data_IF_968553269550
#
_entry.id   IF_968553269550
#
_cell.length_a   1.000
_cell.length_b   1.000
_cell.length_c   1.000
_cell.angle_alpha   90.00
_cell.angle_beta   90.00
_cell.angle_gamma   90.00
#
_symmetry.space_group_name_H-M   'P 1'
#
loop_
_entity.id
_entity.type
_entity.pdbx_description
1 polymer ?
#
# COMPACT_ATOMS: atom_id res chain seq x y z
N UNK A 1 3.62 -68.74 -18.66
CA UNK A 1 3.23 -67.38 -18.84
C UNK A 1 3.57 -66.84 -20.17
N UNK A 2 2.14 -66.29 -20.72
CA UNK A 2 2.57 -65.67 -22.13
C UNK A 2 3.66 -64.38 -22.26
N UNK A 3 4.49 -64.35 -23.50
CA UNK A 3 5.80 -63.50 -23.00
C UNK A 3 5.10 -62.16 -23.57
N UNK A 4 3.70 -61.59 -23.94
CA UNK A 4 2.83 -60.37 -23.81
C UNK A 4 2.87 -59.90 -22.74
N UNK A 5 2.15 -60.82 -21.87
CA UNK A 5 1.93 -60.61 -20.40
C UNK A 5 3.00 -60.16 -19.30
N UNK A 6 3.79 -60.88 -19.62
CA UNK A 6 6.03 -60.43 -19.19
C UNK A 6 5.89 -58.65 -19.47
N UNK A 7 5.79 -58.84 -20.67
CA UNK A 7 6.02 -57.41 -21.38
C UNK A 7 5.04 -56.44 -20.72
N UNK A 8 3.79 -56.72 -20.95
CA UNK A 8 2.57 -55.81 -20.20
C UNK A 8 2.72 -55.29 -18.36
N UNK A 9 2.89 -56.37 -18.16
CA UNK A 9 3.86 -56.26 -16.52
C UNK A 9 4.58 -55.46 -16.24
N UNK A 10 5.31 -55.86 -16.90
CA UNK A 10 7.08 -55.11 -16.96
C UNK A 10 7.21 -53.67 -17.14
N UNK A 11 6.01 -52.78 -18.38
CA UNK A 11 6.04 -51.84 -19.33
C UNK A 11 5.23 -50.58 -18.00
N UNK A 12 4.11 -51.66 -17.68
CA UNK A 12 3.09 -51.03 -16.69
C UNK A 12 3.26 -50.64 -15.32
N UNK A 13 4.57 -51.49 -14.72
CA UNK A 13 5.44 -51.35 -13.83
C UNK A 13 6.17 -50.34 -14.14
N UNK A 14 7.06 -49.96 -14.98
CA UNK A 14 7.92 -48.91 -15.31
C UNK A 14 6.71 -47.66 -15.38
N UNK A 15 6.19 -48.03 -15.64
CA UNK A 15 5.30 -46.14 -16.39
C UNK A 15 4.68 -45.79 -14.90
N UNK A 16 4.23 -47.12 -13.83
CA UNK A 16 3.63 -46.53 -12.75
C UNK A 16 4.77 -46.00 -11.51
N UNK A 17 6.31 -46.53 -11.58
CA UNK A 17 6.86 -46.36 -10.90
C UNK A 17 7.63 -44.75 -11.50
N UNK A 18 7.64 -44.26 -12.97
CA UNK A 18 8.11 -43.01 -13.28
C UNK A 18 7.02 -41.82 -12.85
N UNK A 19 5.63 -42.79 -13.04
CA UNK A 19 4.71 -41.53 -12.96
C UNK A 19 4.32 -41.57 -10.78
N UNK A 20 4.90 -42.50 -10.08
CA UNK A 20 5.52 -41.84 -8.60
C UNK A 20 6.11 -41.23 -8.38
N UNK A 21 7.47 -41.54 -9.28
CA UNK A 21 8.70 -40.73 -9.58
C UNK A 21 8.25 -39.14 -10.13
N UNK A 22 7.75 -39.08 -10.77
CA UNK A 22 7.28 -37.60 -11.49
C UNK A 22 6.50 -36.92 -9.75
N UNK A 23 5.39 -37.46 -9.45
CA UNK A 23 4.67 -36.95 -8.09
C UNK A 23 5.74 -37.01 -6.93
N UNK A 24 6.44 -37.17 -7.32
CA UNK A 24 7.51 -37.01 -5.55
C UNK A 24 8.40 -35.99 -6.00
N UNK A 25 8.90 -35.55 -7.20
CA UNK A 25 9.79 -34.52 -7.38
C UNK A 25 9.25 -33.58 -8.20
N UNK A 26 7.77 -33.99 -8.78
CA UNK A 26 7.38 -32.13 -8.97
C UNK A 26 6.89 -31.40 -8.14
N UNK A 27 7.51 -31.47 -6.77
CA UNK A 27 6.94 -30.65 -5.46
C UNK A 27 7.33 -29.28 -5.57
N UNK A 28 6.23 -28.28 -5.93
CA UNK A 28 6.95 -26.87 -5.39
C UNK A 28 7.59 -26.26 -4.48
N UNK A 29 8.75 -26.44 -4.55
CA UNK A 29 10.34 -25.87 -3.66
C UNK A 29 10.03 -24.61 -2.98
N UNK A 30 9.32 -24.14 -2.34
CA UNK A 30 9.36 -23.08 -1.44
C UNK A 30 11.30 -22.26 -1.52
N UNK A 31 11.32 -20.83 -1.72
CA UNK A 31 12.24 -20.28 -1.89
C UNK A 31 13.13 -20.79 -0.28
N UNK A 32 14.26 -21.40 -0.69
CA UNK A 32 15.37 -21.54 0.36
C UNK A 32 16.39 -20.54 0.91
N UNK A 33 16.48 -18.82 0.76
CA UNK A 33 17.93 -18.46 0.94
C UNK A 33 17.38 -17.90 2.02
N UNK A 34 18.24 -17.89 2.67
CA UNK A 34 18.34 -17.74 3.94
C UNK A 34 18.77 -15.99 4.21
N UNK A 35 17.81 -15.12 4.83
CA UNK A 35 18.09 -13.47 5.09
C UNK A 35 19.78 -13.36 5.81
N UNK A 36 20.65 -12.57 4.78
CA UNK A 36 21.96 -11.94 5.57
C UNK A 36 21.06 -11.46 7.28
N UNK A 37 21.75 -12.09 8.17
CA UNK A 37 21.98 -11.82 9.77
C UNK A 37 20.57 -12.15 10.08
N UNK A 38 20.00 -12.87 9.99
CA UNK A 38 18.58 -13.54 10.30
C UNK A 38 18.09 -12.56 10.57
N UNK A 39 17.46 -11.46 10.18
CA UNK A 39 16.49 -10.27 10.37
C UNK A 39 15.05 -10.50 10.43
N UNK A 40 14.80 -11.79 9.44
CA UNK A 40 13.60 -12.21 9.33
C UNK A 40 13.64 -13.54 8.93
N UNK A 41 13.02 -14.33 9.50
CA UNK A 41 13.18 -15.77 9.03
C UNK A 41 12.93 -15.84 7.48
N UNK A 42 13.44 -17.19 6.88
CA UNK A 42 13.63 -17.87 5.63
C UNK A 42 11.83 -18.42 5.25
N UNK A 43 11.65 -18.16 4.34
CA UNK A 43 11.87 -17.86 3.05
C UNK A 43 12.35 -16.17 2.85
N UNK A 44 13.35 -15.41 2.58
CA UNK A 44 13.15 -14.10 2.02
C UNK A 44 12.95 -13.75 0.81
N UNK A 45 12.32 -13.18 0.40
CA UNK A 45 11.87 -12.73 -1.55
C UNK A 45 12.88 -11.42 -1.44
N UNK A 46 14.20 -12.07 -1.48
CA UNK A 46 15.37 -11.34 -2.19
C UNK A 46 15.40 -11.55 -3.63
N UNK A 47 14.59 -11.69 -4.74
CA UNK A 47 14.14 -12.19 -6.11
C UNK A 47 14.41 -10.84 -6.87
N UNK A 48 14.94 -10.71 -7.38
CA UNK A 48 14.86 -9.45 -8.35
C UNK A 48 13.80 -9.19 -9.44
N UNK A 49 12.58 -10.63 -9.40
CA UNK A 49 11.57 -10.77 -10.51
C UNK A 49 10.41 -10.06 -9.47
N UNK A 50 9.68 -9.78 -10.12
CA UNK A 50 8.24 -8.65 -9.82
C UNK A 50 7.43 -10.03 -8.79
N UNK A 51 6.70 -9.57 -8.11
CA UNK A 51 6.07 -10.11 -6.88
C UNK A 51 4.55 -9.93 -7.18
N UNK A 52 3.67 -10.66 -7.46
CA UNK A 52 2.10 -10.43 -7.34
C UNK A 52 1.61 -11.16 -6.18
N UNK A 53 0.57 -10.15 -5.63
CA UNK A 53 -0.05 -10.86 -4.84
C UNK A 53 -1.80 -9.98 -5.08
N UNK A 54 -2.23 -11.66 -5.31
CA UNK A 54 -3.57 -11.27 -6.03
C UNK A 54 -4.68 -10.91 -4.40
N UNK A 55 -4.27 -11.10 -3.77
CA UNK A 55 -4.97 -10.29 -1.95
C UNK A 55 -4.05 -9.35 -1.56
N UNK A 56 -4.95 -8.69 -0.24
CA UNK A 56 -4.22 -7.47 0.53
C UNK A 56 -2.65 -8.04 1.25
N UNK A 57 -1.73 -6.96 1.14
CA UNK A 57 -0.76 -7.27 1.81
C UNK A 57 -0.87 -6.01 3.04
N UNK A 58 -0.54 -6.98 3.87
CA UNK A 58 -0.39 -6.37 5.38
C UNK A 58 0.95 -6.46 5.96
N UNK A 59 0.91 -5.15 6.34
CA UNK A 59 2.81 -5.09 7.03
C UNK A 59 2.53 -4.18 8.01
N UNK A 60 3.73 -4.35 8.66
CA UNK A 60 3.68 -3.42 10.12
C UNK A 60 4.57 -2.21 9.75
N UNK A 61 5.46 -2.34 8.50
CA UNK A 61 5.53 -0.74 8.32
C UNK A 61 6.07 -1.02 6.86
N UNK A 62 5.87 -0.17 5.70
CA UNK A 62 6.46 -0.09 4.56
C UNK A 62 7.62 1.20 4.07
N UNK A 63 8.57 0.46 3.87
CA UNK A 63 9.83 1.41 3.07
C UNK A 63 10.14 0.86 1.89
N UNK A 64 9.81 1.81 0.70
CA UNK A 64 10.13 1.58 -0.50
C UNK A 64 11.60 2.43 -0.88
N UNK A 65 12.28 2.15 -1.38
CA UNK A 65 13.70 2.92 -2.22
C UNK A 65 13.50 3.37 -3.65
N UNK A 66 12.33 3.12 -4.29
CA UNK A 66 12.27 3.56 -5.27
C UNK A 66 10.50 4.00 -5.78
N UNK A 67 9.82 4.55 -6.03
CA UNK A 67 8.65 5.09 -6.56
C UNK A 67 7.58 4.00 -6.47
N UNK A 68 6.65 4.48 -5.70
CA UNK A 68 5.82 3.58 -5.07
C UNK A 68 4.02 4.34 -6.03
N UNK A 69 3.54 3.28 -6.86
CA UNK A 69 2.86 3.42 -6.96
C UNK A 69 0.74 3.01 -6.79
N UNK A 70 0.22 3.95 -6.41
CA UNK A 70 -1.47 3.22 -6.05
C UNK A 70 -2.83 3.55 -6.65
N UNK A 71 -3.10 2.71 -7.59
CA UNK A 71 -3.99 3.14 -8.75
C UNK A 71 -5.56 3.15 -7.44
N UNK A 72 -5.37 3.25 -6.85
CA UNK A 72 -6.44 3.10 -6.01
C UNK A 72 -6.35 4.09 -4.89
N UNK A 73 -7.74 4.38 -3.76
CA UNK A 73 -7.64 5.82 -2.85
C UNK A 73 -5.80 4.83 -1.67
N UNK A 74 -5.92 5.72 -1.69
CA UNK A 74 -4.58 5.75 -0.44
C UNK A 74 -5.52 6.46 0.90
N UNK A 75 -5.45 5.64 2.25
CA UNK A 75 -5.92 6.00 3.48
C UNK A 75 -5.23 6.48 3.98
N UNK A 76 -4.48 7.57 4.98
CA UNK A 76 -3.87 7.63 5.86
C UNK A 76 -4.37 8.10 7.09
N UNK A 77 -4.63 7.50 8.28
CA UNK A 77 -5.26 7.75 9.36
C UNK A 77 -3.95 8.49 10.28
N UNK A 78 -2.81 8.42 10.05
CA UNK A 78 -1.79 9.37 10.55
C UNK A 78 -1.56 10.30 9.66
N UNK A 79 -0.12 11.05 9.88
CA UNK A 79 0.54 12.33 9.45
C UNK A 79 0.71 12.14 7.88
N UNK A 80 0.95 12.26 7.34
CA UNK A 80 1.43 12.52 5.72
C UNK A 80 2.55 13.37 5.47
N UNK A 81 4.44 13.58 5.59
CA UNK A 81 5.29 14.15 5.21
C UNK A 81 5.41 14.16 3.91
N UNK A 82 5.83 14.91 3.33
CA UNK A 82 6.36 14.67 1.23
C UNK A 82 7.24 15.64 1.63
N UNK A 83 8.51 15.62 1.12
CA UNK A 83 9.66 16.47 1.47
C UNK A 83 9.86 16.99 -0.11
N UNK A 84 9.75 16.01 -1.32
CA UNK A 84 9.80 15.93 -2.56
C UNK A 84 8.67 17.16 -3.68
N UNK A 85 7.84 17.52 -2.50
CA UNK A 85 6.86 18.12 -3.37
C UNK A 85 5.55 17.47 -3.76
N UNK A 86 4.15 17.58 -3.60
CA UNK A 86 3.44 17.24 -4.79
C UNK A 86 2.79 17.68 -6.12
N UNK A 87 2.96 16.91 -7.10
CA UNK A 87 3.10 17.62 -8.23
C UNK A 87 1.63 17.16 -9.48
N UNK A 88 1.15 17.61 -9.53
CA UNK A 88 0.15 19.12 -8.87
C UNK A 88 -0.21 18.89 -8.09
N UNK A 89 -0.83 19.16 -6.99
CA UNK A 89 -1.64 19.12 -5.78
C UNK A 89 -3.16 19.53 -6.39
N UNK A 90 -3.68 18.21 -7.35
CA UNK A 90 -5.37 19.13 -6.99
C UNK A 90 -5.86 18.66 -5.69
N UNK A 91 -5.84 19.90 -4.47
CA UNK A 91 -6.35 19.88 -3.33
C UNK A 91 -7.93 19.93 -3.29
N UNK A 92 -8.16 19.43 -3.21
CA UNK A 92 -9.95 18.87 -2.61
C UNK A 92 -9.60 18.51 -1.21
N UNK A 93 -10.24 19.59 -1.16
CA UNK A 93 -11.00 19.76 0.37
C UNK A 93 -12.34 20.05 -0.53
N UNK A 94 -13.33 19.37 0.23
CA UNK A 94 -14.89 19.44 -1.08
C UNK A 94 -15.73 20.65 -0.63
N UNK A 95 -15.13 21.76 -1.35
CA UNK A 95 -16.22 22.73 -1.21
C UNK A 95 -16.49 23.43 0.33
N UNK A 96 -15.60 23.43 1.41
CA UNK A 96 -16.34 23.22 2.58
C UNK A 96 -16.93 25.17 2.86
N UNK A 97 -17.05 25.11 4.01
CA UNK A 97 -17.96 26.09 4.33
C UNK A 97 -16.80 26.89 5.76
N UNK A 98 -16.49 27.72 6.16
CA UNK A 98 -16.10 28.40 7.12
C UNK A 98 -16.70 27.20 8.52
N UNK A 99 -17.81 27.32 8.48
CA UNK A 99 -18.82 26.63 9.34
C UNK A 99 -18.12 24.94 9.72
N UNK A 100 -18.12 24.31 8.43
CA UNK A 100 -17.16 23.07 8.33
C UNK A 100 -16.40 22.83 8.49
N UNK A 101 -14.89 23.34 8.64
CA UNK A 101 -13.65 23.95 9.05
C UNK A 101 -13.44 23.85 10.81
N UNK A 102 -14.89 25.17 10.87
CA UNK A 102 -14.99 25.50 12.31
C UNK A 102 -14.71 24.53 13.37
N UNK A 103 -15.75 23.58 13.01
CA UNK A 103 -16.44 21.62 13.28
C UNK A 103 -15.68 20.94 13.72
N UNK A 104 -15.01 20.74 12.31
CA UNK A 104 -13.59 19.41 12.14
C UNK A 104 -12.35 20.25 12.97
N UNK A 105 -11.85 21.18 12.99
CA UNK A 105 -10.93 21.64 13.76
C UNK A 105 -11.04 21.40 15.51
N UNK A 106 -12.55 20.95 15.90
CA UNK A 106 -12.80 21.03 17.62
C UNK A 106 -12.62 19.75 17.70
N UNK A 107 -12.56 18.68 16.53
CA UNK A 107 -12.25 17.06 17.02
C UNK A 107 -10.82 16.65 16.31
N UNK A 108 -10.03 17.46 15.91
CA UNK A 108 -8.79 17.49 15.74
C UNK A 108 -7.33 17.57 17.24
N UNK A 109 -7.34 16.15 17.67
CA UNK A 109 -6.66 16.15 18.97
C UNK A 109 -5.40 16.88 19.17
N UNK A 110 -4.29 16.32 18.43
CA UNK A 110 -3.29 16.70 18.82
C UNK A 110 -2.12 17.43 16.95
N UNK A 111 -1.87 18.77 17.42
CA UNK A 111 -0.80 19.41 16.92
C UNK A 111 -1.09 20.08 15.00
N UNK A 112 -2.46 20.59 15.01
CA UNK A 112 -2.80 21.24 13.63
C UNK A 112 -3.18 22.60 14.49
N UNK A 113 -2.03 23.53 14.14
CA UNK A 113 -2.48 24.78 14.09
C UNK A 113 -3.04 26.23 13.25
N UNK A 114 -2.84 25.43 11.75
CA UNK A 114 -3.56 25.85 10.78
C UNK A 114 -4.40 24.87 9.59
N UNK A 115 -5.38 24.68 8.89
CA UNK A 115 -6.55 24.27 7.88
C UNK A 115 -6.08 24.82 6.51
N UNK A 116 -5.69 24.55 5.68
CA UNK A 116 -5.85 24.49 4.24
C UNK A 116 -7.06 24.52 3.44
N UNK A 117 -7.83 25.05 3.05
CA UNK A 117 -9.08 24.81 2.82
C UNK A 117 -9.80 25.01 1.37
N UNK A 118 -10.22 24.36 0.43
CA UNK A 118 -11.08 25.44 -0.64
C UNK A 118 -12.75 25.54 -0.31
N UNK A 119 -12.40 26.93 0.16
CA UNK A 119 -13.70 27.40 0.62
C UNK A 119 -15.30 27.15 -0.85
N UNK A 120 -16.27 27.12 -0.68
CA UNK A 120 -17.05 26.50 -1.65
C UNK A 120 -18.29 27.79 -1.78
N UNK A 121 -18.16 28.84 -0.52
CA UNK A 121 -19.17 30.00 -0.89
C UNK A 121 -18.32 30.66 -1.58
N UNK A 122 -17.16 31.35 -0.61
CA UNK A 122 -16.29 32.08 -1.56
C UNK A 122 -15.47 32.01 -2.81
N UNK A 123 -15.58 30.92 -2.94
CA UNK A 123 -14.65 29.88 -4.28
C UNK A 123 -13.32 30.62 -4.14
N UNK A 124 -12.62 30.50 -3.16
CA UNK A 124 -10.81 30.23 -3.22
C UNK A 124 -10.66 29.73 -2.06
N UNK A 125 -9.39 29.60 -2.37
CA UNK A 125 -7.96 29.10 -0.67
C UNK A 125 -8.59 29.51 0.37
N UNK A 126 -8.60 29.46 1.54
CA UNK A 126 -8.53 29.83 2.76
C UNK A 126 -7.58 29.34 3.66
N UNK A 127 -6.94 29.86 4.48
CA UNK A 127 -6.36 29.10 6.02
C UNK A 127 -7.37 29.21 7.09
N UNK A 128 -7.72 27.72 7.80
CA UNK A 128 -8.49 28.67 9.27
C UNK A 128 -7.10 28.28 10.42
N UNK A 129 -6.87 29.24 10.98
CA UNK A 129 -6.13 29.32 12.10
C UNK A 129 -6.97 29.31 13.40
N UNK A 130 -6.75 27.63 14.20
CA UNK A 130 -7.57 27.23 15.19
C UNK A 130 -7.01 27.99 16.65
N UNK A 131 -5.95 28.69 16.88
CA UNK A 131 -5.61 29.04 18.43
C UNK A 131 -6.00 30.39 18.15
N UNK A 132 -6.26 31.47 17.08
CA UNK A 132 -7.23 32.22 16.36
C UNK A 132 -8.50 32.80 16.37
N UNK A 133 -9.34 31.20 16.33
CA UNK A 133 -10.80 31.30 15.76
C UNK A 133 -10.96 32.14 14.41
N UNK A 134 -9.75 32.40 13.67
CA UNK A 134 -9.78 32.98 12.18
C UNK A 134 -9.15 32.57 11.18
N UNK A 135 -10.39 33.07 9.98
CA UNK A 135 -9.27 32.87 8.31
C UNK A 135 -8.87 33.86 7.88
N UNK A 136 -7.78 33.85 7.15
CA UNK A 136 -6.85 34.58 6.17
C UNK A 136 -6.64 33.82 4.72
N UNK A 137 -6.70 34.32 4.14
CA UNK A 137 -6.34 34.31 2.57
C UNK A 137 -4.88 33.65 2.60
N UNK A 138 -4.57 32.96 1.02
CA UNK A 138 -3.65 32.27 1.18
C UNK A 138 -1.93 32.92 1.33
N UNK A 139 -2.44 34.23 1.23
CA UNK A 139 -1.40 35.53 1.60
C UNK A 139 -1.52 35.92 2.29
N UNK A 140 -2.21 35.16 3.58
CA UNK A 140 -2.06 35.83 5.30
C UNK A 140 -3.05 36.79 5.35
N UNK A 141 -3.83 37.38 4.73
CA UNK A 141 -4.65 38.36 4.98
C UNK A 141 -5.46 38.02 6.13
N UNK A 142 -5.87 38.85 6.97
CA UNK A 142 -7.33 38.57 7.68
C UNK A 142 -8.44 38.81 6.89
N UNK A 143 -9.62 37.89 7.02
CA UNK A 143 -10.33 37.61 6.42
C UNK A 143 -11.51 37.93 7.40
N UNK A 144 -12.25 39.03 6.96
CA UNK A 144 -13.90 39.70 7.98
C UNK A 144 -15.02 38.41 7.55
N UNK A 145 -15.28 38.36 8.67
CA UNK A 145 -16.65 37.38 8.36
C UNK A 145 -17.59 38.33 8.41
#
# INVERSE_FOLDING_TARGET
MKKQLLISIFLGGMFGLALLGHSVFAVFQTPTAVPPGANVATPINVSSVAQDKAGVLRVTGFRSFADAIFDTNVNITGKLTALGGVDPPYVSFSAETRETIRNFAKDVQEHEEAMLFWNGETRRMEAYVIGEDAFYTITGDLIEE
#
